data_IF_182485778425
#
_entry.id   IF_182485778425
#
_cell.length_a   1.000
_cell.length_b   1.000
_cell.length_c   1.000
_cell.angle_alpha   90.00
_cell.angle_beta   90.00
_cell.angle_gamma   90.00
#
_symmetry.space_group_name_H-M   'P 1'
#
loop_
_entity.id
_entity.type
_entity.pdbx_description
1 polymer ?
#
# COMPACT_ATOMS: atom_id res chain seq x y z
N UNK A 1 -3.80 10.19 17.50
CA UNK A 1 -4.98 10.10 16.82
C UNK A 1 -4.36 9.25 15.42
N UNK A 2 -4.66 8.28 15.07
CA UNK A 2 -5.40 7.40 15.10
C UNK A 2 -4.79 5.57 14.74
N UNK A 3 -4.74 4.75 15.65
CA UNK A 3 -5.17 3.88 15.82
C UNK A 3 -4.68 3.68 17.40
N UNK A 4 -5.61 2.43 18.27
CA UNK A 4 -5.49 2.32 19.91
C UNK A 4 -5.23 0.86 18.82
N UNK A 5 -4.78 -0.31 19.16
CA UNK A 5 -4.75 -1.94 18.97
C UNK A 5 -5.71 -2.34 19.75
N UNK A 6 -6.18 -3.12 18.30
CA UNK A 6 -7.38 -4.17 18.94
C UNK A 6 -7.49 -5.53 19.58
N UNK A 7 -8.25 -5.27 20.75
CA UNK A 7 -7.90 -6.85 22.12
C UNK A 7 -9.41 -7.62 21.18
N UNK A 8 -9.24 -8.78 21.24
CA UNK A 8 -10.14 -10.51 21.25
C UNK A 8 -11.10 -10.02 21.70
N UNK A 9 -12.40 -9.58 21.51
CA UNK A 9 -13.45 -10.34 22.66
C UNK A 9 -13.99 -11.50 22.32
N UNK A 10 -14.57 -12.17 23.36
CA UNK A 10 -14.91 -13.50 23.38
C UNK A 10 -16.57 -13.67 22.90
N UNK A 11 -16.81 -12.23 22.25
CA UNK A 11 -18.47 -12.73 21.71
C UNK A 11 -18.10 -13.33 19.83
N UNK A 12 -18.26 -14.38 20.03
CA UNK A 12 -19.33 -14.79 18.43
C UNK A 12 -19.68 -16.74 18.15
N UNK A 13 -20.55 -17.25 18.04
CA UNK A 13 -21.13 -18.31 18.22
C UNK A 13 -21.28 -18.43 16.38
N UNK A 14 -20.31 -19.36 15.94
CA UNK A 14 -20.50 -20.24 15.06
C UNK A 14 -19.53 -21.37 14.70
N UNK A 15 -18.82 -22.42 15.16
CA UNK A 15 -17.82 -23.24 14.36
C UNK A 15 -17.68 -23.50 13.62
N UNK A 16 -18.19 -23.02 12.50
CA UNK A 16 -18.48 -23.77 10.84
C UNK A 16 -17.34 -22.54 9.90
N UNK A 17 -16.95 -21.55 10.92
CA UNK A 17 -16.15 -20.32 9.77
C UNK A 17 -14.77 -21.16 10.11
N UNK A 18 -14.19 -22.14 10.95
CA UNK A 18 -13.00 -22.50 10.96
C UNK A 18 -12.27 -21.65 12.31
N UNK A 19 -11.19 -21.76 12.40
CA UNK A 19 -10.46 -20.86 13.51
C UNK A 19 -9.90 -19.36 13.27
N UNK A 20 -10.97 -18.59 13.83
CA UNK A 20 -10.84 -17.03 13.40
C UNK A 20 -9.23 -16.51 14.46
N UNK A 21 -8.65 -15.95 13.47
CA UNK A 21 -7.30 -15.26 14.49
C UNK A 21 -7.68 -14.33 14.81
N UNK A 22 -8.27 -13.17 14.72
CA UNK A 22 -8.43 -11.48 15.62
C UNK A 22 -10.03 -11.06 14.95
N UNK A 23 -10.27 -10.65 16.22
CA UNK A 23 -11.79 -10.17 16.02
C UNK A 23 -11.80 -8.61 16.73
N UNK A 24 -12.52 -7.55 16.69
CA UNK A 24 -12.36 -6.38 17.24
C UNK A 24 -13.26 -5.63 16.29
N UNK A 25 -13.86 -4.66 17.06
CA UNK A 25 -14.64 -2.97 16.85
C UNK A 25 -13.85 -2.22 15.72
N UNK A 26 -13.69 -1.99 14.71
CA UNK A 26 -12.86 -1.16 14.14
C UNK A 26 -14.20 0.30 13.27
N UNK A 27 -13.27 1.41 13.73
CA UNK A 27 -14.10 2.48 12.77
C UNK A 27 -13.77 2.22 11.69
N UNK A 28 -14.86 2.56 9.96
CA UNK A 28 -14.92 2.20 8.80
C UNK A 28 -15.24 3.83 7.99
N UNK A 29 -15.12 4.23 6.89
CA UNK A 29 -15.29 5.34 6.18
C UNK A 29 -16.10 5.21 5.23
N UNK A 30 -15.93 3.90 4.47
CA UNK A 30 -16.01 3.46 3.21
C UNK A 30 -17.72 2.57 3.14
N UNK A 31 -18.02 2.17 4.03
CA UNK A 31 -19.44 1.65 4.06
C UNK A 31 -20.42 2.60 3.88
N UNK A 32 -21.85 2.24 3.27
CA UNK A 32 -23.16 3.39 3.89
C UNK A 32 -23.51 3.03 4.88
N UNK A 33 -23.88 4.49 5.39
CA UNK A 33 -24.71 4.53 6.67
C UNK A 33 -25.46 3.62 7.38
N UNK A 34 -25.75 3.08 8.46
CA UNK A 34 -26.30 1.65 8.97
C UNK A 34 -26.95 2.49 9.62
N UNK A 35 -28.64 2.59 9.62
CA UNK A 35 -29.35 3.28 10.13
C UNK A 35 -29.97 2.42 11.69
N UNK A 36 -29.78 3.63 12.71
CA UNK A 36 -29.65 2.98 14.45
C UNK A 36 -31.21 3.92 14.55
N UNK A 37 -31.41 2.46 15.69
CA UNK A 37 -32.97 3.02 15.87
C UNK A 37 -33.03 3.53 17.11
N UNK A 38 -32.31 5.14 17.18
CA UNK A 38 -32.11 5.74 17.92
C UNK A 38 -31.66 7.30 17.95
N UNK A 39 -31.13 7.59 16.72
CA UNK A 39 -31.05 8.74 16.32
C UNK A 39 -32.10 9.78 16.86
N UNK A 40 -31.97 9.96 18.13
CA UNK A 40 -32.82 11.70 19.13
C UNK A 40 -31.72 12.43 19.26
N UNK A 41 -30.74 12.63 18.69
CA UNK A 41 -29.79 13.76 18.76
C UNK A 41 -30.51 14.95 17.93
N UNK A 42 -31.44 15.41 19.02
CA UNK A 42 -31.11 17.47 18.39
C UNK A 42 -30.00 17.67 17.90
N UNK A 43 -30.20 18.13 16.83
CA UNK A 43 -29.26 19.04 16.26
C UNK A 43 -29.46 20.57 16.74
N UNK A 44 -28.88 21.73 17.07
CA UNK A 44 -29.58 22.74 16.98
C UNK A 44 -29.46 23.52 15.96
N UNK A 45 -30.59 24.35 15.59
CA UNK A 45 -30.66 25.37 14.39
C UNK A 45 -29.78 26.35 14.94
N UNK A 46 -28.68 26.48 14.23
CA UNK A 46 -27.80 27.48 14.16
C UNK A 46 -27.05 27.61 12.03
N UNK A 47 -28.10 28.77 11.67
CA UNK A 47 -27.51 28.11 9.52
C UNK A 47 -26.76 28.48 9.15
N UNK A 48 -25.25 28.65 10.40
CA UNK A 48 -24.11 29.64 9.53
C UNK A 48 -22.88 28.24 10.14
N UNK A 49 -22.84 27.13 10.08
CA UNK A 49 -21.46 26.12 10.36
C UNK A 49 -21.96 24.57 9.80
N UNK A 50 -21.58 24.31 8.59
CA UNK A 50 -21.98 22.96 8.36
C UNK A 50 -21.13 22.12 9.41
N UNK A 51 -20.63 21.99 10.58
CA UNK A 51 -20.79 21.00 11.65
C UNK A 51 -21.00 19.42 12.11
N UNK A 52 -20.20 18.49 11.09
CA UNK A 52 -20.96 17.11 11.34
C UNK A 52 -21.56 16.56 10.60
N UNK A 53 -20.54 16.37 9.23
CA UNK A 53 -20.81 15.15 8.23
C UNK A 53 -19.71 14.46 8.37
N UNK A 54 -19.49 13.93 9.35
CA UNK A 54 -18.33 12.72 9.59
C UNK A 54 -19.53 10.96 9.55
N UNK A 55 -18.75 10.52 8.34
CA UNK A 55 -18.95 9.07 7.72
C UNK A 55 -18.25 8.07 8.63
N UNK A 56 -17.42 8.47 9.61
CA UNK A 56 -16.80 7.10 9.93
C UNK A 56 -18.19 6.45 10.79
N UNK A 57 -18.47 5.21 10.79
CA UNK A 57 -19.02 3.92 11.71
C UNK A 57 -18.06 3.01 12.41
N UNK A 58 -18.59 2.63 13.41
CA UNK A 58 -17.79 1.73 14.09
C UNK A 58 -18.82 0.46 13.94
N UNK A 59 -17.82 -0.78 13.38
CA UNK A 59 -18.29 -2.07 12.96
C UNK A 59 -17.17 -2.99 13.59
N UNK A 60 -17.86 -4.32 13.18
CA UNK A 60 -16.80 -5.27 13.88
C UNK A 60 -16.21 -5.98 12.49
N UNK A 61 -14.97 -6.10 13.02
CA UNK A 61 -14.12 -6.44 12.17
C UNK A 61 -13.66 -8.33 12.47
N UNK A 62 -13.49 -9.13 11.69
CA UNK A 62 -13.13 -10.52 11.67
C UNK A 62 -11.48 -10.62 10.91
N UNK A 63 -10.82 -11.01 11.06
CA UNK A 63 -9.18 -11.25 10.56
C UNK A 63 -9.54 -12.59 10.20
N UNK A 64 -9.11 -13.22 8.69
CA UNK A 64 -9.23 -15.15 8.42
C UNK A 64 -7.94 -15.05 7.57
N UNK A 65 -6.89 -16.16 7.68
CA UNK A 65 -6.14 -16.15 6.75
C UNK A 65 -6.59 -15.80 4.76
N UNK A 66 -6.09 -14.64 4.66
CA UNK A 66 -6.81 -14.78 3.28
C UNK A 66 -7.76 -13.68 3.15
N UNK A 67 -8.44 -13.33 4.51
CA UNK A 67 -9.25 -12.16 4.14
C UNK A 67 -10.05 -11.78 5.27
N UNK A 68 -9.94 -10.10 5.28
CA UNK A 68 -10.81 -9.34 6.74
C UNK A 68 -12.09 -9.20 6.68
N UNK A 69 -13.28 -9.68 7.22
CA UNK A 69 -14.71 -9.70 7.14
C UNK A 69 -14.91 -8.59 8.16
N UNK A 70 -15.85 -7.52 7.67
CA UNK A 70 -16.39 -6.48 8.51
C UNK A 70 -18.25 -6.88 8.40
N UNK A 71 -18.40 -6.79 9.71
CA UNK A 71 -20.05 -6.97 10.20
C UNK A 71 -20.66 -6.16 10.78
N UNK A 72 -21.98 -5.52 10.79
CA UNK A 72 -22.40 -4.49 11.49
C UNK A 72 -22.13 -4.40 12.99
N UNK A 73 -22.19 -5.91 13.72
CA UNK A 73 -22.02 -6.50 15.10
C UNK A 73 -21.53 -7.64 14.99
N UNK A 74 -20.85 -7.78 16.03
CA UNK A 74 -20.52 -9.74 16.11
C UNK A 74 -21.41 -10.91 15.75
N UNK A 75 -23.19 -10.20 15.85
CA UNK A 75 -23.77 -11.51 15.44
C UNK A 75 -24.95 -11.21 14.45
N UNK A 76 -24.25 -10.15 13.74
CA UNK A 76 -24.79 -10.06 12.28
C UNK A 76 -24.77 -11.46 11.19
N UNK A 77 -25.52 -11.78 10.91
CA UNK A 77 -25.17 -13.33 10.34
C UNK A 77 -24.59 -13.02 9.09
N UNK A 78 -24.49 -12.40 8.39
CA UNK A 78 -24.19 -11.29 7.07
C UNK A 78 -22.66 -10.21 6.65
N UNK A 79 -21.85 -10.09 6.38
CA UNK A 79 -20.82 -9.53 6.19
C UNK A 79 -21.39 -8.10 5.58
N UNK A 80 -20.79 -6.99 5.92
CA UNK A 80 -21.02 -6.15 5.16
C UNK A 80 -20.24 -5.76 4.06
N UNK A 81 -18.83 -6.39 4.63
CA UNK A 81 -17.95 -6.24 3.38
C UNK A 81 -16.77 -7.14 3.48
N UNK A 82 -16.08 -7.38 2.63
CA UNK A 82 -15.10 -8.57 2.94
C UNK A 82 -14.01 -8.01 1.68
N UNK A 83 -12.55 -7.65 2.82
CA UNK A 83 -11.17 -7.60 1.67
C UNK A 83 -10.64 -8.34 1.69
N UNK A 84 -10.47 -8.60 0.67
CA UNK A 84 -9.66 -10.46 0.17
C UNK A 84 -8.25 -10.14 -0.16
N UNK A 85 -7.15 -10.75 0.85
CA UNK A 85 -5.78 -10.99 0.47
C UNK A 85 -5.42 -11.72 -0.71
N UNK A 86 -5.36 -11.91 -1.64
CA UNK A 86 -4.48 -12.84 -2.86
C UNK A 86 -3.72 -13.88 -2.37
N UNK A 87 -4.30 -14.83 -1.49
CA UNK A 87 -3.00 -16.14 -1.68
C UNK A 87 -3.25 -17.09 -2.73
N UNK A 88 -2.47 -16.91 -3.53
CA UNK A 88 -1.98 -18.48 -4.87
C UNK A 88 -1.49 -19.41 -4.38
N UNK A 89 -1.81 -20.70 -4.21
CA UNK A 89 -2.25 -22.06 -3.86
C UNK A 89 -1.32 -22.73 -3.36
N UNK A 90 -1.88 -23.54 -1.96
CA UNK A 90 -1.57 -24.34 -1.65
C UNK A 90 -0.70 -25.88 -2.85
N UNK A 91 0.47 -25.88 -2.37
CA UNK A 91 1.19 -27.73 -3.22
C UNK A 91 0.81 -28.65 -1.63
N UNK A 92 -0.12 -29.51 -2.14
CA UNK A 92 0.02 -30.72 -2.00
C UNK A 92 0.30 -31.30 -0.69
N UNK A 93 -0.18 -31.70 0.35
CA UNK A 93 -0.08 -33.10 0.85
C UNK A 93 0.90 -33.80 1.78
N UNK A 94 0.79 -33.17 2.47
CA UNK A 94 0.68 -34.12 4.24
C UNK A 94 0.27 -33.35 5.63
N UNK A 95 -0.35 -33.72 6.52
CA UNK A 95 -1.09 -33.23 7.50
C UNK A 95 -0.26 -32.51 8.38
N UNK A 96 1.20 -32.28 8.47
CA UNK A 96 2.20 -31.76 9.61
C UNK A 96 2.32 -30.21 9.46
N UNK A 97 2.20 -29.37 9.97
CA UNK A 97 3.02 -28.04 10.05
C UNK A 97 2.17 -26.53 10.21
N UNK A 98 1.35 -26.61 11.09
CA UNK A 98 -0.01 -25.27 11.29
C UNK A 98 1.35 -24.17 11.36
N UNK A 99 1.28 -23.52 10.27
CA UNK A 99 2.40 -22.24 10.25
C UNK A 99 1.34 -21.03 11.02
N UNK A 100 1.71 -20.63 11.83
CA UNK A 100 1.70 -19.42 13.11
C UNK A 100 2.62 -18.43 13.13
N UNK A 101 2.52 -17.48 12.34
CA UNK A 101 3.15 -16.06 12.27
C UNK A 101 3.73 -15.29 13.62
N UNK A 102 3.42 -16.22 14.88
CA UNK A 102 3.19 -15.45 16.24
C UNK A 102 3.51 -16.59 17.00
N UNK A 103 4.49 -16.88 17.95
CA UNK A 103 4.24 -17.78 19.23
C UNK A 103 4.34 -17.04 20.43
N UNK A 104 3.45 -17.71 21.14
CA UNK A 104 2.96 -16.93 22.51
C UNK A 104 3.58 -17.56 23.54
N UNK A 105 3.99 -16.48 24.29
CA UNK A 105 5.32 -16.87 25.39
C UNK A 105 4.27 -17.21 26.93
N UNK A 106 4.07 -17.35 27.96
CA UNK A 106 3.53 -17.58 29.08
C UNK A 106 4.55 -16.87 30.15
N UNK A 107 4.45 -15.40 30.28
CA UNK A 107 5.07 -14.95 31.74
C UNK A 107 4.05 -14.32 32.43
N UNK A 108 4.04 -14.37 33.87
CA UNK A 108 3.56 -14.15 34.98
C UNK A 108 3.25 -12.82 35.18
N UNK A 109 2.73 -11.65 34.09
CA UNK A 109 1.93 -10.21 35.12
C UNK A 109 1.01 -10.28 33.83
N UNK A 110 -0.52 -10.02 34.21
CA UNK A 110 -1.38 -9.89 33.54
C UNK A 110 -1.99 -8.59 32.43
N UNK A 111 -0.73 -7.40 32.83
CA UNK A 111 -1.56 -5.78 32.05
C UNK A 111 -0.23 -5.85 31.59
N UNK A 112 0.87 -6.14 30.56
CA UNK A 112 1.35 -5.66 29.69
C UNK A 112 2.17 -6.67 28.60
N UNK A 113 1.21 -6.75 27.91
CA UNK A 113 1.87 -7.31 26.40
C UNK A 113 2.47 -6.51 25.64
N UNK A 114 4.01 -6.28 25.73
CA UNK A 114 4.63 -5.14 25.04
C UNK A 114 5.41 -6.04 23.86
N UNK A 115 4.83 -5.99 22.80
CA UNK A 115 5.37 -7.03 21.20
C UNK A 115 6.38 -5.84 21.16
N UNK A 116 8.01 -6.92 21.68
CA UNK A 116 9.18 -5.85 20.88
C UNK A 116 9.10 -6.26 19.93
N UNK A 117 8.89 -5.05 19.27
CA UNK A 117 9.55 -5.12 17.86
C UNK A 117 10.77 -4.81 17.71
N UNK A 118 11.49 -5.93 17.33
CA UNK A 118 13.33 -5.93 16.98
C UNK A 118 13.33 -5.17 15.88
N UNK A 119 14.13 -3.90 16.16
CA UNK A 119 14.90 -3.76 15.11
C UNK A 119 15.53 -4.93 14.36
N UNK A 120 14.97 -5.71 12.89
CA UNK A 120 15.37 -6.22 12.74
C UNK A 120 16.16 -5.84 11.47
N UNK A 121 17.24 -5.75 11.73
CA UNK A 121 18.31 -6.25 10.34
C UNK A 121 18.55 -7.16 11.21
N UNK A 122 17.73 -8.85 10.56
CA UNK A 122 18.15 -10.34 10.96
C UNK A 122 17.06 -11.40 10.26
N UNK A 123 17.58 -12.58 10.40
CA UNK A 123 16.69 -13.86 9.78
C UNK A 123 15.79 -13.86 10.92
N UNK A 124 14.35 -14.30 10.51
CA UNK A 124 13.17 -14.38 10.83
C UNK A 124 13.53 -16.02 11.49
N UNK A 125 12.26 -16.89 11.87
CA UNK A 125 12.59 -17.89 12.44
C UNK A 125 12.81 -19.09 10.90
N UNK A 126 12.17 -19.00 10.33
CA UNK A 126 12.14 -18.96 8.78
C UNK A 126 13.76 -18.92 8.54
N UNK A 127 14.53 -18.18 8.67
CA UNK A 127 15.49 -17.90 8.06
C UNK A 127 15.13 -17.00 7.12
N UNK A 128 14.41 -16.01 6.81
CA UNK A 128 13.68 -14.81 5.62
C UNK A 128 14.57 -13.69 6.02
N UNK A 129 15.21 -12.99 5.32
CA UNK A 129 15.39 -11.53 5.97
C UNK A 129 14.44 -10.58 5.87
N UNK A 130 14.26 -9.93 6.66
CA UNK A 130 13.64 -8.61 6.93
C UNK A 130 14.27 -7.21 7.40
N UNK A 131 14.26 -6.45 6.30
CA UNK A 131 14.58 -5.59 6.26
C UNK A 131 14.07 -3.55 6.20
N UNK A 132 13.63 -2.56 7.52
CA UNK A 132 12.76 -1.72 7.00
C UNK A 132 13.29 -0.50 6.89
N UNK A 133 12.86 0.81 5.60
CA UNK A 133 13.10 1.59 5.12
C UNK A 133 12.34 2.81 5.73
N UNK A 134 13.15 3.74 5.71
CA UNK A 134 12.29 5.12 6.64
C UNK A 134 12.81 5.88 5.23
N UNK A 135 11.53 6.88 4.76
CA UNK A 135 11.35 8.07 3.83
C UNK A 135 11.98 6.98 2.76
N UNK A 136 12.23 7.69 1.45
CA UNK A 136 11.91 7.98 -0.52
C UNK A 136 13.08 7.21 -0.48
N UNK A 137 14.56 7.84 -0.04
CA UNK A 137 16.16 8.02 -0.07
C UNK A 137 16.20 6.15 0.07
N UNK A 138 16.40 5.39 1.28
CA UNK A 138 16.75 4.31 1.40
C UNK A 138 15.89 2.97 0.39
N UNK A 139 14.72 3.51 0.29
CA UNK A 139 13.83 2.76 0.00
C UNK A 139 13.85 2.49 -1.31
N UNK A 140 14.59 3.44 -2.40
CA UNK A 140 14.87 3.92 -3.65
C UNK A 140 15.93 2.95 -4.18
N UNK A 141 16.85 3.39 -3.02
CA UNK A 141 18.31 3.21 -3.56
C UNK A 141 18.66 1.62 -3.54
N UNK A 142 17.79 1.00 -2.26
CA UNK A 142 17.61 -0.90 -2.49
C UNK A 142 16.62 -1.14 -3.48
N UNK A 143 15.75 -0.54 -4.28
CA UNK A 143 15.05 -0.84 -5.42
C UNK A 143 15.64 -0.89 -6.36
N UNK A 144 16.30 0.45 -6.68
CA UNK A 144 17.37 0.61 -7.93
C UNK A 144 18.47 -1.01 -7.41
N UNK A 145 18.87 -0.94 -6.40
CA UNK A 145 20.43 -2.45 -6.65
C UNK A 145 19.90 -3.37 -6.70
N UNK A 146 18.55 -3.81 -6.26
CA UNK A 146 17.91 -5.24 -6.73
C UNK A 146 17.39 -5.25 -8.05
N UNK A 147 16.85 -4.26 -8.45
CA UNK A 147 16.68 -4.01 -10.18
C UNK A 147 17.72 -4.26 -10.74
N UNK A 148 19.00 -3.63 -10.57
CA UNK A 148 20.60 -3.97 -11.36
C UNK A 148 20.93 -5.00 -11.52
N UNK A 149 20.51 -5.78 -10.18
CA UNK A 149 21.24 -7.07 -9.98
C UNK A 149 20.18 -8.40 -10.67
N UNK A 150 19.07 -7.89 -10.67
CA UNK A 150 17.64 -8.95 -11.48
C UNK A 150 17.96 -9.84 -12.61
N UNK A 151 18.12 -10.93 -12.83
CA UNK A 151 17.92 -11.98 -13.64
C UNK A 151 17.16 -12.62 -14.73
N UNK A 152 15.91 -12.83 -14.07
CA UNK A 152 14.86 -13.45 -14.85
C UNK A 152 13.82 -12.23 -14.84
N UNK A 153 13.24 -12.22 -13.45
CA UNK A 153 12.07 -11.56 -13.65
C UNK A 153 11.79 -10.46 -12.52
N UNK A 154 10.96 -9.27 -13.06
CA UNK A 154 11.12 -7.99 -12.00
C UNK A 154 9.34 -7.82 -11.91
N UNK A 155 8.58 -8.12 -10.84
CA UNK A 155 7.09 -7.62 -10.96
C UNK A 155 6.86 -6.13 -10.06
N UNK A 156 6.54 -5.20 -10.76
CA UNK A 156 6.08 -3.86 -10.29
C UNK A 156 4.67 -3.72 -10.05
N UNK A 157 4.44 -3.53 -8.34
CA UNK A 157 2.64 -3.08 -8.64
C UNK A 157 2.65 -1.66 -7.93
N UNK A 158 1.59 -0.88 -8.42
CA UNK A 158 1.85 0.28 -8.00
C UNK A 158 0.21 1.25 -8.37
N UNK A 159 0.03 2.07 -7.51
CA UNK A 159 -1.25 3.01 -7.23
C UNK A 159 -0.67 4.37 -8.49
N UNK A 160 0.41 4.74 -8.34
CA UNK A 160 1.03 5.48 -9.26
C UNK A 160 2.44 5.50 -9.78
N UNK A 161 2.69 4.95 -10.76
CA UNK A 161 4.43 4.84 -11.68
C UNK A 161 4.13 6.30 -12.50
N UNK A 162 5.25 6.60 -12.03
CA UNK A 162 6.67 7.49 -12.92
C UNK A 162 7.69 7.18 -13.77
N UNK A 163 7.33 6.49 -15.20
CA UNK A 163 8.89 6.30 -15.45
C UNK A 163 9.92 6.69 -16.05
N UNK A 164 9.72 8.15 -15.43
CA UNK A 164 11.11 9.21 -15.61
C UNK A 164 11.40 9.61 -14.37
N UNK A 165 10.67 8.69 -12.61
CA UNK A 165 11.04 8.70 -11.52
C UNK A 165 13.04 8.27 -11.51
N UNK A 166 14.10 9.57 -10.93
CA UNK A 166 14.87 8.83 -10.61
C UNK A 166 14.94 8.05 -8.96
N UNK A 167 15.60 7.08 -8.86
CA UNK A 167 15.47 6.25 -8.22
C UNK A 167 17.00 6.87 -6.71
N UNK A 168 17.90 7.02 -7.49
CA UNK A 168 19.01 7.42 -7.06
C UNK A 168 19.62 9.13 -7.17
N UNK A 169 19.80 9.69 -6.42
CA UNK A 169 20.29 11.48 -6.13
C UNK A 169 21.43 11.33 -5.63
N UNK A 170 21.85 12.15 -6.15
CA UNK A 170 22.02 13.70 -7.16
C UNK A 170 21.40 13.08 -8.52
N UNK A 171 20.49 13.70 -9.11
CA UNK A 171 19.60 12.91 -10.25
C UNK A 171 20.74 13.11 -11.45
N UNK A 172 21.40 14.17 -11.98
CA UNK A 172 22.39 14.63 -12.86
C UNK A 172 23.79 13.47 -12.75
N UNK A 173 24.02 12.75 -11.82
CA UNK A 173 25.25 12.15 -11.59
C UNK A 173 24.48 10.45 -11.54
N UNK A 174 23.44 10.31 -11.83
CA UNK A 174 22.58 8.96 -11.70
C UNK A 174 21.63 8.82 -12.89
N UNK A 175 21.66 9.20 -13.88
CA UNK A 175 21.37 9.17 -15.33
C UNK A 175 20.67 8.22 -15.56
N UNK A 176 21.32 7.12 -15.25
CA UNK A 176 21.00 5.46 -15.28
C UNK A 176 20.03 4.80 -14.26
N UNK A 177 19.80 5.81 -12.97
CA UNK A 177 19.34 4.86 -12.05
C UNK A 177 17.57 5.30 -12.19
N UNK A 178 17.39 6.51 -13.43
CA UNK A 178 15.86 6.58 -13.68
C UNK A 178 15.02 5.40 -13.92
N UNK A 179 13.97 5.17 -13.81
CA UNK A 179 13.55 3.67 -13.52
C UNK A 179 13.18 3.24 -14.94
N UNK A 180 12.68 4.01 -16.28
CA UNK A 180 12.57 3.20 -17.60
C UNK A 180 13.88 3.21 -18.49
N UNK A 181 15.27 3.90 -17.98
CA UNK A 181 16.55 3.69 -18.26
C UNK A 181 17.06 2.14 -17.36
N UNK A 182 16.68 1.61 -16.44
CA UNK A 182 16.88 0.94 -15.50
C UNK A 182 15.96 -0.25 -15.91
N UNK A 183 14.58 -0.66 -16.18
CA UNK A 183 14.09 -1.07 -16.54
C UNK A 183 14.53 -1.64 -18.46
N UNK A 184 14.63 -0.68 -18.99
CA UNK A 184 15.24 -0.86 -20.26
C UNK A 184 16.51 -1.66 -20.23
N UNK A 185 17.33 -1.38 -19.34
CA UNK A 185 18.83 -2.14 -19.54
C UNK A 185 18.38 -3.58 -19.07
N UNK A 186 17.57 -3.77 -18.23
CA UNK A 186 17.34 -5.37 -17.51
C UNK A 186 16.59 -5.96 -18.36
N UNK A 187 15.94 -5.40 -19.45
CA UNK A 187 14.75 -6.22 -20.10
C UNK A 187 15.69 -6.14 -21.68
N UNK A 188 16.79 -5.52 -22.04
CA UNK A 188 17.83 -6.06 -22.87
C UNK A 188 18.95 -7.28 -22.54
N UNK A 189 19.19 -7.65 -20.84
CA UNK A 189 19.56 -8.33 -20.52
C UNK A 189 18.80 -9.37 -20.53
N UNK A 190 17.46 -9.48 -21.54
CA UNK A 190 16.82 -10.72 -21.20
C UNK A 190 15.78 -10.81 -19.99
N UNK A 191 15.59 -9.93 -19.20
CA UNK A 191 14.78 -10.07 -17.97
C UNK A 191 13.45 -9.28 -18.34
N UNK A 192 12.58 -10.67 -17.75
CA UNK A 192 11.04 -10.31 -18.40
C UNK A 192 10.39 -9.38 -17.31
N UNK A 193 9.76 -8.66 -17.43
CA UNK A 193 9.21 -7.20 -16.59
C UNK A 193 7.55 -7.06 -16.27
N UNK A 194 7.19 -6.96 -15.54
CA UNK A 194 5.44 -7.03 -15.46
C UNK A 194 5.17 -6.50 -14.82
N UNK A 195 4.14 -5.18 -14.88
CA UNK A 195 3.81 -3.85 -14.57
C UNK A 195 2.37 -4.15 -14.14
N UNK A 196 1.63 -3.95 -13.14
CA UNK A 196 0.23 -3.97 -12.67
C UNK A 196 0.16 -2.47 -12.25
N UNK A 197 -0.75 -1.25 -12.97
CA UNK A 197 -0.39 -0.30 -12.88
C UNK A 197 -2.36 0.00 -12.01
N UNK A 198 -2.85 0.37 -11.56
CA UNK A 198 -4.38 0.75 -11.14
C UNK A 198 -4.46 1.70 -12.65
N UNK A 199 -5.54 1.15 -12.98
CA UNK A 199 -6.47 2.26 -13.86
C UNK A 199 -7.84 3.40 -13.40
N UNK A 200 -7.18 4.41 -13.11
CA UNK A 200 -8.01 5.57 -12.63
C UNK A 200 -9.02 6.28 -13.38
N UNK A 201 -10.17 6.70 -12.74
CA UNK A 201 -11.31 7.42 -12.94
C UNK A 201 -10.47 8.94 -13.68
N UNK A 202 -10.08 9.02 -15.31
CA UNK A 202 -9.31 10.41 -15.11
C UNK A 202 -9.68 11.27 -15.10
N UNK A 203 -11.14 11.57 -14.65
CA UNK A 203 -12.13 12.62 -14.41
C UNK A 203 -11.72 13.17 -13.19
N UNK A 204 -11.50 12.57 -11.88
CA UNK A 204 -11.07 12.54 -10.77
C UNK A 204 -9.40 12.32 -10.49
N UNK A 205 -8.33 11.56 -11.17
CA UNK A 205 -6.95 11.33 -10.39
C UNK A 205 -6.29 11.89 -11.62
N UNK A 206 -5.22 12.83 -11.54
CA UNK A 206 -4.52 13.00 -12.28
C UNK A 206 -2.75 12.57 -12.46
N UNK A 207 -3.06 11.13 -12.55
CA UNK A 207 -2.00 10.17 -12.43
C UNK A 207 -1.50 9.28 -13.29
N UNK A 208 -2.54 9.55 -14.63
CA UNK A 208 -2.19 9.40 -15.82
C UNK A 208 -1.87 8.31 -16.09
N UNK A 209 -2.19 6.78 -15.86
CA UNK A 209 -1.74 5.62 -15.97
C UNK A 209 -1.61 5.23 -17.21
N UNK A 210 -2.26 5.53 -18.33
CA UNK A 210 -2.52 5.37 -19.61
C UNK A 210 -0.82 6.19 -20.65
N UNK A 211 -0.42 7.23 -19.90
CA UNK A 211 0.76 7.78 -20.46
C UNK A 211 2.02 7.33 -19.86
N UNK A 212 1.96 6.43 -18.54
CA UNK A 212 2.92 5.65 -18.19
C UNK A 212 3.08 4.23 -18.55
N UNK A 213 1.86 3.76 -18.79
CA UNK A 213 1.56 2.24 -19.66
C UNK A 213 2.57 2.41 -21.31
N UNK A 214 1.57 3.88 -22.07
CA UNK A 214 2.40 4.01 -23.06
C UNK A 214 4.08 3.80 -22.93
N UNK A 215 4.45 4.93 -22.47
CA UNK A 215 5.64 4.89 -22.15
C UNK A 215 6.71 3.55 -21.70
N UNK A 216 6.20 3.24 -20.40
CA UNK A 216 6.98 1.57 -20.64
C UNK A 216 7.10 0.50 -21.23
N UNK A 217 5.86 0.78 -22.12
CA UNK A 217 5.50 -0.27 -23.39
C UNK A 217 6.44 -0.27 -24.46
N UNK A 218 7.14 1.20 -24.40
CA UNK A 218 7.69 1.70 -25.85
C UNK A 218 9.13 1.26 -25.48
N UNK A 219 9.62 0.65 -24.35
CA UNK A 219 10.86 0.74 -23.71
C UNK A 219 11.87 -0.80 -24.51
N UNK A 220 10.33 -2.27 -24.35
CA UNK A 220 11.51 -3.49 -24.57
C UNK A 220 10.20 -3.74 -24.79
N UNK A 221 10.55 -5.01 -25.52
CA UNK A 221 9.23 -5.93 -26.06
C UNK A 221 9.37 -6.71 -24.76
N UNK A 222 9.95 -7.15 -23.84
CA UNK A 222 9.84 -7.44 -22.73
C UNK A 222 9.50 -7.14 -21.29
N UNK A 223 8.72 -5.89 -21.44
CA UNK A 223 8.15 -5.03 -20.76
C UNK A 223 6.50 -4.95 -20.91
N UNK A 224 5.99 -5.64 -20.17
CA UNK A 224 4.52 -6.26 -20.24
C UNK A 224 3.82 -5.05 -19.03
N UNK A 225 2.76 -4.13 -19.30
CA UNK A 225 1.66 -3.67 -18.68
C UNK A 225 0.42 -4.10 -18.88
N UNK A 226 0.22 -3.95 -17.53
CA UNK A 226 -1.56 -4.03 -16.96
C UNK A 226 -1.88 -3.10 -16.87
N UNK A 227 -3.36 -2.32 -17.19
CA UNK A 227 -3.89 -1.83 -16.15
C UNK A 227 -5.70 -1.72 -15.83
N UNK A 228 -5.71 -2.14 -14.44
CA UNK A 228 -7.13 -2.11 -13.67
C UNK A 228 -7.70 -1.62 -12.55
N UNK A 229 -8.88 -1.99 -12.62
CA UNK A 229 -9.87 -2.66 -12.96
C UNK A 229 -10.47 -1.39 -14.30
N UNK A 230 -11.06 -2.17 -15.85
CA UNK A 230 -11.89 -1.42 -16.15
C UNK A 230 -13.19 -1.12 -16.06
N UNK A 231 -13.11 0.11 -15.45
CA UNK A 231 -14.52 0.78 -14.54
C UNK A 231 -15.66 0.63 -15.60
N UNK A 232 -15.77 0.76 -16.36
CA UNK A 232 -17.15 0.55 -17.30
C UNK A 232 -17.50 -1.35 -17.63
N UNK A 233 -17.10 -1.69 -17.60
CA UNK A 233 -17.16 -3.39 -17.50
C UNK A 233 -17.12 -3.98 -16.40
N UNK A 234 -16.39 -3.73 -15.21
CA UNK A 234 -16.67 -4.16 -13.77
C UNK A 234 -17.62 -3.31 -12.96
N UNK A 235 -18.10 -2.42 -13.08
CA UNK A 235 -18.77 -1.47 -12.38
C UNK A 235 -18.18 -0.67 -10.71
N UNK A 236 -16.50 -0.95 -10.89
CA UNK A 236 -16.09 -0.83 -9.81
C UNK A 236 -15.08 0.69 -9.73
N UNK A 237 -16.08 1.67 -9.58
CA UNK A 237 -15.63 3.33 -9.45
C UNK A 237 -15.12 3.76 -8.37
N UNK A 238 -14.86 2.98 -7.03
CA UNK A 238 -14.17 3.65 -5.68
C UNK A 238 -13.29 3.50 -5.27
N UNK A 239 -13.00 2.68 -5.56
CA UNK A 239 -11.80 1.11 -5.10
C UNK A 239 -10.32 1.51 -6.44
N UNK A 240 -9.55 0.90 -5.60
CA UNK A 240 -8.02 1.24 -6.32
C UNK A 240 -7.53 -0.38 -5.64
N UNK A 241 -6.52 -0.40 -6.69
CA UNK A 241 -5.13 -1.40 -6.36
C UNK A 241 -4.24 -0.46 -5.85
N UNK A 242 -3.90 -0.49 -4.70
CA UNK A 242 -3.52 0.71 -3.73
C UNK A 242 -2.29 -0.13 -3.32
N UNK A 243 -2.17 -1.54 -3.47
CA UNK A 243 -1.01 -2.08 -3.19
C UNK A 243 0.60 -1.83 -4.22
N UNK A 244 1.71 -1.27 -3.25
CA UNK A 244 3.22 -0.81 -3.28
C UNK A 244 4.09 -1.82 -3.60
N UNK A 245 4.49 -2.68 -4.69
CA UNK A 245 5.32 -3.86 -4.53
C UNK A 245 6.42 -3.44 -5.76
N UNK A 246 7.63 -4.24 -5.37
CA UNK A 246 8.79 -4.32 -6.56
C UNK A 246 9.00 -6.10 -6.09
N UNK A 247 8.87 -6.96 -6.66
CA UNK A 247 9.57 -8.12 -6.47
C UNK A 247 10.89 -8.52 -7.68
N UNK A 248 11.74 -8.79 -7.23
CA UNK A 248 12.65 -9.45 -8.08
C UNK A 248 13.27 -11.02 -7.76
N UNK A 249 13.22 -11.45 -9.30
CA UNK A 249 13.44 -13.35 -9.43
C UNK A 249 12.87 -13.59 -8.42
N UNK A 250 11.79 -13.39 -7.89
CA UNK A 250 10.96 -14.20 -6.72
C UNK A 250 11.67 -13.89 -5.46
N UNK A 251 12.98 -13.37 -5.46
CA UNK A 251 13.77 -13.60 -4.27
C UNK A 251 13.65 -12.58 -3.38
N UNK A 252 13.51 -11.54 -3.77
CA UNK A 252 13.32 -10.19 -3.08
C UNK A 252 12.10 -9.49 -3.38
N UNK A 253 11.59 -9.28 -2.53
CA UNK A 253 10.36 -8.45 -1.88
C UNK A 253 9.98 -7.12 -1.64
N UNK A 254 9.93 -5.88 -2.34
CA UNK A 254 9.86 -5.17 -1.23
C UNK A 254 8.38 -4.49 -1.47
N UNK A 255 7.65 -4.22 -0.02
CA UNK A 255 6.23 -3.85 0.00
C UNK A 255 6.05 -2.77 1.45
N UNK A 256 5.07 -1.65 1.08
CA UNK A 256 4.80 -0.65 1.65
C UNK A 256 3.97 0.59 1.46
N UNK A 257 4.36 1.72 1.61
CA UNK A 257 3.69 2.77 1.20
C UNK A 257 4.16 3.50 0.21
N UNK A 258 5.46 3.30 -0.57
CA UNK A 258 5.97 4.49 -1.70
C UNK A 258 5.52 3.70 -2.80
N UNK A 259 4.40 4.51 -3.17
CA UNK A 259 4.82 4.31 -4.80
C UNK A 259 5.93 4.96 -5.53
N UNK A 260 6.29 3.87 -6.87
CA UNK A 260 7.34 4.39 -7.26
C UNK A 260 6.99 5.73 -8.85
N UNK A 261 7.02 6.75 -8.25
CA UNK A 261 6.27 7.92 -8.80
C UNK A 261 7.29 8.92 -7.76
N UNK A 262 6.73 10.53 -8.86
CA UNK A 262 7.27 11.44 -8.05
C UNK A 262 6.81 12.17 -6.65
N UNK A 263 8.09 12.87 -5.78
CA UNK A 263 7.03 13.49 -4.74
C UNK A 263 7.33 12.51 -3.51
N UNK A 264 7.73 11.05 -3.62
CA UNK A 264 8.05 10.30 -3.16
C UNK A 264 9.24 9.99 -2.72
N UNK A 265 10.33 10.26 -3.37
CA UNK A 265 11.63 10.91 -3.06
C UNK A 265 12.03 12.13 -2.05
N UNK A 266 12.69 11.38 -0.31
CA UNK A 266 12.82 12.25 0.68
C UNK A 266 14.14 11.63 1.41
N UNK A 267 14.45 12.56 1.78
CA UNK A 267 15.72 12.21 3.14
C UNK A 267 15.40 12.37 4.53
N UNK A 268 16.12 12.24 5.42
CA UNK A 268 15.66 12.33 6.88
C UNK A 268 15.48 13.74 6.97
N UNK A 269 16.31 14.47 6.43
CA UNK A 269 16.44 16.23 6.55
C UNK A 269 14.85 16.84 6.20
N UNK A 270 14.21 16.34 5.23
CA UNK A 270 12.81 16.47 4.76
C UNK A 270 13.03 17.86 4.65
N UNK A 271 14.16 18.35 3.52
CA UNK A 271 14.26 19.92 2.98
C UNK A 271 13.09 19.99 2.29
N UNK A 272 12.85 21.75 2.42
CA UNK A 272 11.76 21.55 1.51
C UNK A 272 12.22 22.91 0.17
N UNK A 273 13.23 23.45 0.14
CA UNK A 273 14.08 23.79 -0.96
C UNK A 273 15.44 22.89 -1.76
N UNK A 274 15.72 23.31 -2.88
CA UNK A 274 16.18 22.55 -3.78
C UNK A 274 16.79 23.43 -5.23
N UNK A 275 17.80 24.20 -4.91
CA UNK A 275 18.23 25.33 -5.65
C UNK A 275 19.82 25.35 -5.45
N UNK A 276 20.35 25.43 -7.01
CA UNK A 276 19.83 24.76 -7.87
C UNK A 276 19.36 22.99 -7.84
N UNK A 277 18.23 22.86 -8.66
CA UNK A 277 17.33 21.46 -8.37
C UNK A 277 18.91 20.43 -8.62
N UNK A 278 18.76 19.92 -7.48
CA UNK A 278 19.99 18.74 -7.53
C UNK A 278 18.76 17.60 -7.04
N UNK A 279 18.46 17.22 -5.84
CA UNK A 279 17.50 16.85 -5.55
C UNK A 279 15.98 16.06 -6.02
N UNK A 280 15.05 16.81 -6.69
CA UNK A 280 13.93 17.05 -6.96
C UNK A 280 13.86 17.33 -8.49
N UNK A 281 13.86 16.93 -9.56
CA UNK A 281 13.79 17.43 -11.19
C UNK A 281 12.08 17.65 -11.25
N UNK A 282 11.92 19.07 -11.67
CA UNK A 282 10.49 19.27 -12.24
C UNK A 282 9.54 19.13 -11.44
N UNK A 283 8.45 17.74 -11.99
CA UNK A 283 7.68 17.44 -11.76
C UNK A 283 7.84 16.68 -10.13
N UNK A 284 8.88 16.08 -9.44
CA UNK A 284 9.37 15.70 -8.45
C UNK A 284 9.78 16.59 -7.16
N UNK A 285 9.55 17.60 -7.26
CA UNK A 285 9.44 18.91 -6.65
C UNK A 285 7.98 19.49 -6.34
N UNK A 286 7.37 18.65 -5.33
CA UNK A 286 5.89 18.32 -5.34
C UNK A 286 6.05 18.78 -4.08
N UNK A 287 4.93 19.78 -4.23
CA UNK A 287 3.74 19.97 -3.09
C UNK A 287 2.39 20.38 -3.28
N UNK A 288 1.71 19.30 -2.53
CA UNK A 288 0.19 19.20 -3.11
C UNK A 288 -0.57 20.00 -2.29
N UNK A 289 -0.55 21.20 -1.83
CA UNK A 289 -1.05 22.21 -1.36
C UNK A 289 -0.65 23.61 -2.38
N UNK A 290 0.29 23.28 -2.79
CA UNK A 290 0.17 24.66 -3.47
C UNK A 290 -1.00 25.09 -4.50
N UNK A 291 -1.73 25.72 -4.51
CA UNK A 291 -2.24 26.58 -4.96
C UNK A 291 -1.38 27.57 -5.23
N UNK A 292 -1.12 28.00 -7.07
CA UNK A 292 0.17 28.98 -7.18
C UNK A 292 -0.57 30.15 -7.10
N UNK A 293 0.94 30.64 -6.13
CA UNK A 293 0.96 32.10 -5.85
C UNK A 293 2.07 32.70 -6.38
N UNK A 294 2.50 33.00 -8.00
CA UNK A 294 3.03 33.87 -8.20
C UNK A 294 3.48 35.19 -7.34
N UNK A 295 4.76 35.18 -6.28
CA UNK A 295 5.30 36.63 -6.08
C UNK A 295 6.21 36.69 -6.86
N UNK A 296 6.17 37.67 -8.01
CA UNK A 296 7.23 38.47 -8.96
C UNK A 296 7.71 39.14 -7.82
N UNK A 297 8.75 39.51 -7.26
CA UNK A 297 9.76 40.07 -6.21
C UNK A 297 10.38 41.27 -7.60
N UNK A 298 10.06 42.64 -7.50
CA UNK A 298 10.89 43.69 -8.25
C UNK A 298 12.36 43.55 -7.96
#
# INVERSE_FOLDING_TARGET
MVCKFLEVSKLSFSPEYGPKLKEDYVMVKHLPKIPKEDDTRKCCPCPWFSCCNDNWQKVWAVLKPGFLALLEDPFHPQPLDIIVFDLLPASDGNGEGRLSLAKEIKERNPLRHALKVRSMWGLSEDGSLAQWFVDGRAAFEAIASAIEEAKSEIFICGWWVCPELYLRRPFHSHASSRLDALLEAKAKQGVQIYILLYKEVALALKINSVYSKRKLLSIHENVRVLRYPDHFSTGVYLWSHHEKLVIVDYQICFIGGLDLCFGRYDTLEHKVGDHPPLMWPGKDYYNPRQVLFSISGS
#
